data_IF_656392296007
#
_entry.id   IF_656392296007
#
_cell.length_a   1.000
_cell.length_b   1.000
_cell.length_c   1.000
_cell.angle_alpha   90.00
_cell.angle_beta   90.00
_cell.angle_gamma   90.00
#
_symmetry.space_group_name_H-M   'P 1'
#
loop_
_entity.id
_entity.type
_entity.pdbx_description
1 polymer ?
#
# COMPACT_ATOMS: atom_id res chain seq x y z
N UNK A 1 3.97 -1.47 -12.31
CA UNK A 1 4.71 -0.37 -11.46
C UNK A 1 5.81 -0.56 -10.29
N UNK A 2 5.63 -0.96 -8.99
CA UNK A 2 7.24 -0.75 -8.42
C UNK A 2 8.50 -1.64 -9.21
N UNK A 3 8.23 -2.25 -9.81
CA UNK A 3 8.98 -2.73 -10.56
C UNK A 3 10.16 -1.60 -11.23
N UNK A 4 9.59 -0.70 -11.99
CA UNK A 4 9.94 0.62 -12.77
C UNK A 4 10.54 1.18 -11.99
N UNK A 5 9.66 1.99 -10.97
CA UNK A 5 10.95 2.66 -9.47
C UNK A 5 11.34 1.96 -9.58
N UNK A 6 11.89 1.26 -9.16
CA UNK A 6 13.12 0.40 -8.17
C UNK A 6 14.26 0.45 -10.02
N UNK A 7 13.91 0.23 -10.90
CA UNK A 7 14.59 0.17 -12.29
C UNK A 7 14.95 1.93 -12.28
N UNK A 8 14.12 2.92 -11.88
CA UNK A 8 15.32 4.64 -12.14
C UNK A 8 15.49 5.09 -11.14
N UNK A 9 15.37 4.66 -9.70
CA UNK A 9 16.18 4.69 -8.70
C UNK A 9 17.61 4.74 -9.03
N UNK A 10 18.62 5.90 -8.61
CA UNK A 10 19.65 5.66 -8.43
C UNK A 10 20.42 4.80 -7.61
N UNK A 11 21.51 4.31 -7.25
CA UNK A 11 22.09 3.12 -6.20
C UNK A 11 22.18 3.96 -5.21
N UNK A 12 21.75 3.61 -3.71
CA UNK A 12 21.31 4.07 -2.32
C UNK A 12 19.86 4.64 -2.24
N UNK A 13 19.24 5.18 -3.96
CA UNK A 13 18.07 5.74 -3.76
C UNK A 13 16.93 5.65 -2.91
N UNK A 14 16.34 6.54 -2.23
CA UNK A 14 15.53 6.20 -1.37
C UNK A 14 13.85 6.42 -2.20
N UNK A 15 13.21 5.45 -2.16
CA UNK A 15 11.65 5.45 -2.66
C UNK A 15 10.57 5.70 -1.23
N UNK A 16 9.76 6.76 -1.16
CA UNK A 16 8.98 6.65 -0.05
C UNK A 16 7.35 7.16 -0.74
N UNK A 17 6.33 5.68 0.09
CA UNK A 17 5.45 5.76 -0.22
C UNK A 17 4.24 5.71 0.74
N UNK A 18 3.13 6.10 0.45
CA UNK A 18 2.10 6.17 1.57
C UNK A 18 1.47 5.18 1.43
N UNK A 19 0.53 4.68 2.11
CA UNK A 19 -1.07 3.80 1.82
C UNK A 19 -1.10 3.33 3.09
N UNK A 20 -2.60 3.20 3.05
CA UNK A 20 -3.76 2.54 3.48
C UNK A 20 -2.77 1.76 5.01
N UNK A 21 -3.10 1.96 5.84
CA UNK A 21 -3.06 1.33 7.23
C UNK A 21 -4.07 0.02 7.43
N UNK A 22 -3.83 -0.82 6.73
CA UNK A 22 -4.55 -2.25 6.76
C UNK A 22 -4.07 -3.20 7.14
N UNK A 23 -4.97 -4.52 7.02
CA UNK A 23 -4.19 -5.44 7.02
C UNK A 23 -4.57 -6.89 6.22
N UNK A 24 -5.70 -6.14 5.32
CA UNK A 24 -6.07 -6.98 4.47
C UNK A 24 -6.97 -8.17 4.90
N UNK A 25 -7.58 -8.09 6.40
CA UNK A 25 -8.24 -9.07 6.62
C UNK A 25 -9.47 -8.26 7.18
N UNK A 26 -10.28 -8.57 6.84
CA UNK A 26 -11.73 -7.67 7.40
C UNK A 26 -11.82 -7.72 8.68
N UNK A 27 -11.75 -9.25 9.46
CA UNK A 27 -11.86 -9.55 10.79
C UNK A 27 -11.19 -8.52 11.64
N UNK A 28 -9.75 -8.63 11.16
CA UNK A 28 -8.83 -7.52 12.10
C UNK A 28 -8.92 -6.23 11.78
N UNK A 29 -9.24 -5.89 10.87
CA UNK A 29 -9.42 -4.43 10.12
C UNK A 29 -10.72 -4.11 10.71
N UNK A 30 -11.33 -3.86 11.45
CA UNK A 30 -12.45 -4.39 11.71
C UNK A 30 -12.86 -3.52 13.21
N UNK A 31 -11.69 -4.07 13.44
CA UNK A 31 -11.21 -3.04 15.51
C UNK A 31 -10.62 -1.56 14.96
N UNK A 32 -10.21 -1.35 13.89
CA UNK A 32 -10.22 0.13 12.98
C UNK A 32 -11.11 1.21 12.84
N UNK A 33 -11.72 2.21 13.46
CA UNK A 33 -13.01 2.93 13.50
C UNK A 33 -12.57 3.26 11.88
N UNK A 34 -11.99 3.71 10.98
CA UNK A 34 -12.53 3.70 9.64
C UNK A 34 -12.42 2.82 8.96
N UNK A 35 -12.30 1.50 8.89
CA UNK A 35 -12.22 0.29 8.18
C UNK A 35 -13.61 0.42 7.26
N UNK A 36 -14.59 0.32 7.87
CA UNK A 36 -16.10 0.31 7.43
C UNK A 36 -16.04 1.25 5.81
N UNK A 37 -15.70 2.39 6.72
CA UNK A 37 -15.76 3.47 5.26
C UNK A 37 -14.37 2.93 4.01
N UNK A 38 -13.62 2.59 4.68
CA UNK A 38 -12.26 2.75 3.64
C UNK A 38 -12.79 1.08 2.96
N UNK A 39 -13.31 0.42 3.17
CA UNK A 39 -14.14 -0.88 2.56
C UNK A 39 -15.14 -0.31 1.26
N UNK A 40 -15.87 0.62 1.77
CA UNK A 40 -17.03 0.78 0.86
C UNK A 40 -16.40 2.03 -0.38
N UNK A 41 -15.25 2.69 0.19
CA UNK A 41 -14.47 3.67 -1.00
C UNK A 41 -13.30 2.39 -1.57
N UNK A 42 -13.11 1.25 -1.26
CA UNK A 42 -13.02 0.26 -2.19
C UNK A 42 -13.63 -0.22 -3.44
N UNK A 43 -14.79 -0.55 -2.84
CA UNK A 43 -15.95 -1.27 -3.45
C UNK A 43 -16.62 -0.34 -4.61
N UNK A 44 -16.83 1.05 -4.13
CA UNK A 44 -17.56 2.26 -4.71
C UNK A 44 -16.16 2.86 -5.90
N UNK A 45 -15.26 2.60 -5.91
CA UNK A 45 -14.11 3.53 -6.47
C UNK A 45 -12.69 2.75 -6.51
N UNK A 46 -12.01 2.47 -6.32
CA UNK A 46 -10.35 2.15 -6.13
C UNK A 46 -10.93 0.54 -6.62
N UNK A 47 -11.43 -0.40 -6.58
CA UNK A 47 -11.76 -2.04 -7.19
C UNK A 47 -12.55 -1.34 -9.00
N UNK A 48 -13.26 -0.88 -8.85
CA UNK A 48 -13.64 -0.64 -10.55
C UNK A 48 -12.56 -0.14 -11.27
N UNK A 49 -12.37 0.78 -10.37
CA UNK A 49 -10.89 1.91 -11.06
C UNK A 49 -9.68 1.28 -11.33
N UNK A 50 -9.54 0.08 -10.73
CA UNK A 50 -8.36 -0.19 -10.34
C UNK A 50 -8.11 -1.93 -11.36
N UNK A 51 -9.43 -1.92 -11.86
CA UNK A 51 -9.50 -3.21 -13.06
C UNK A 51 -9.79 -2.64 -14.33
N UNK A 52 -8.72 -1.96 -14.60
CA UNK A 52 -8.68 -2.28 -16.32
C UNK A 52 -8.58 -2.96 -17.47
N UNK A 53 -7.57 -3.73 -16.74
CA UNK A 53 -7.40 -4.97 -17.68
C UNK A 53 -7.38 -6.29 -16.96
N UNK A 54 -7.12 -7.33 -17.83
CA UNK A 54 -7.09 -8.33 -17.55
C UNK A 54 -6.28 -9.43 -15.95
N UNK A 55 -4.90 -8.46 -16.39
CA UNK A 55 -3.81 -8.45 -15.68
C UNK A 55 -3.54 -7.47 -13.98
N UNK A 56 -4.42 -6.76 -14.34
CA UNK A 56 -5.13 -5.91 -13.37
C UNK A 56 -4.83 -6.73 -11.73
N UNK A 57 -4.45 -5.92 -10.70
CA UNK A 57 -4.56 -7.39 -9.10
C UNK A 57 -6.15 -6.61 -8.70
N UNK A 58 -6.55 -5.63 -8.61
CA UNK A 58 -7.97 -5.76 -8.17
C UNK A 58 -7.49 -5.24 -6.75
N UNK A 59 -6.27 -4.55 -6.03
CA UNK A 59 -5.94 -4.90 -4.93
C UNK A 59 -7.39 -3.69 -3.87
N UNK A 60 -7.53 -3.10 -4.59
CA UNK A 60 -8.77 -2.08 -3.53
C UNK A 60 -7.74 -1.04 -2.48
N UNK A 61 -8.54 -0.74 -1.64
CA UNK A 61 -7.41 0.52 -0.70
C UNK A 61 -7.08 -0.46 0.66
N UNK A 62 -7.94 -1.03 0.55
CA UNK A 62 -7.26 -2.21 2.31
C UNK A 62 -6.42 -3.31 1.78
N UNK A 63 -5.86 -3.49 0.73
CA UNK A 63 -4.92 -4.42 0.04
C UNK A 63 -3.88 -5.02 1.53
N UNK A 64 -3.73 -4.04 2.17
CA UNK A 64 -2.76 -4.51 3.26
C UNK A 64 -1.13 -4.26 3.50
N UNK A 65 -0.83 -4.22 4.67
CA UNK A 65 1.12 -3.89 4.75
C UNK A 65 1.55 -5.28 4.31
N UNK A 66 0.83 -6.54 4.50
CA UNK A 66 1.92 -7.85 4.09
C UNK A 66 1.85 -7.87 2.77
N UNK A 67 0.81 -7.68 1.77
CA UNK A 67 1.01 -7.69 -0.01
C UNK A 67 1.62 -6.38 -0.07
N UNK A 68 1.68 -5.20 0.26
CA UNK A 68 2.93 -4.23 0.45
C UNK A 68 4.15 -4.47 -0.02
N UNK A 69 4.51 -5.14 1.37
CA UNK A 69 6.17 -5.45 1.65
C UNK A 69 6.63 -6.65 0.45
N UNK A 70 5.14 -7.61 0.20
CA UNK A 70 5.65 -8.71 -0.59
C UNK A 70 5.73 -8.18 -2.42
N UNK A 71 4.92 -7.05 -2.54
CA UNK A 71 5.03 -6.09 -3.64
C UNK A 71 6.52 -5.71 -3.68
N UNK A 72 6.91 -4.50 -2.80
CA UNK A 72 7.99 -4.03 -3.19
C UNK A 72 9.38 -5.31 -3.08
N UNK A 73 9.11 -6.07 -2.40
CA UNK A 73 10.17 -7.01 -2.39
C UNK A 73 10.13 -7.59 -3.68
N UNK A 74 9.17 -8.15 -4.24
CA UNK A 74 9.42 -8.77 -5.69
C UNK A 74 9.14 -7.63 -6.83
N UNK A 75 9.71 -6.05 -6.72
CA UNK A 75 10.40 -5.16 -6.93
C UNK A 75 11.63 -4.87 -7.25
N UNK A 76 12.52 -5.61 -5.60
CA UNK A 76 13.82 -5.46 -5.79
C UNK A 76 13.94 -4.30 -4.55
N UNK A 77 13.42 -4.46 -3.77
CA UNK A 77 13.57 -3.42 -2.44
C UNK A 77 13.52 -4.30 -1.14
N UNK A 78 15.15 -4.42 -1.26
CA UNK A 78 15.47 -5.74 0.19
C UNK A 78 15.16 -4.99 1.62
N UNK A 79 15.29 -3.60 1.60
CA UNK A 79 15.45 -2.91 2.79
C UNK A 79 14.44 -2.08 2.69
N UNK A 80 12.82 -2.68 3.57
CA UNK A 80 11.53 -1.76 3.78
C UNK A 80 11.21 -1.57 4.61
N UNK A 81 11.29 -0.11 5.25
CA UNK A 81 11.21 0.31 7.06
C UNK A 81 9.38 1.25 7.07
N UNK A 82 8.55 0.62 8.27
CA UNK A 82 7.45 1.13 7.50
C UNK A 82 7.06 2.40 9.06
N UNK A 83 6.99 2.98 8.95
CA UNK A 83 6.70 4.33 9.86
C UNK A 83 5.11 4.71 10.16
N UNK A 84 5.01 5.09 11.32
CA UNK A 84 3.47 6.06 11.31
C UNK A 84 3.57 7.70 9.94
N UNK A 85 2.78 7.70 9.06
CA UNK A 85 2.60 9.07 8.53
C UNK A 85 2.53 10.06 9.60
N UNK A 86 3.76 10.64 9.78
CA UNK A 86 4.22 12.01 10.84
C UNK A 86 3.55 13.27 10.46
N UNK A 87 2.35 12.95 9.00
CA UNK A 87 1.02 14.31 9.10
C UNK A 87 0.12 13.82 9.05
N UNK A 88 -0.31 12.64 9.69
CA UNK A 88 -1.54 12.29 9.67
C UNK A 88 -1.89 11.93 11.40
N UNK A 89 -2.74 12.56 11.83
CA UNK A 89 -3.43 12.25 12.98
C UNK A 89 -4.49 11.19 13.48
N UNK A 90 -4.85 10.71 12.50
CA UNK A 90 -6.18 9.71 12.16
C UNK A 90 -4.99 8.49 11.61
N UNK A 91 -4.02 8.59 11.70
CA UNK A 91 -3.49 7.14 11.25
C UNK A 91 -4.07 6.14 10.40
N UNK A 92 -4.47 6.57 9.48
CA UNK A 92 -5.03 6.39 8.24
C UNK A 92 -4.44 5.36 7.48
N UNK A 93 -3.10 6.15 7.17
CA UNK A 93 -2.09 5.82 6.42
C UNK A 93 -0.49 5.82 7.08
N UNK A 94 0.20 4.93 6.31
CA UNK A 94 1.74 4.52 6.46
C UNK A 94 2.76 4.94 6.25
N UNK A 95 3.84 5.07 5.92
CA UNK A 95 4.64 5.64 5.31
C UNK A 95 5.61 4.11 5.06
N UNK A 96 6.08 4.11 3.79
CA UNK A 96 7.08 2.96 3.73
C UNK A 96 8.52 3.68 3.07
N UNK A 97 9.36 3.20 3.65
CA UNK A 97 10.80 3.94 3.16
C UNK A 97 11.89 2.56 2.49
N UNK A 98 11.58 2.51 1.01
CA UNK A 98 12.38 1.34 0.47
C UNK A 98 13.92 1.83 -0.22
N UNK A 99 14.49 1.12 0.20
CA UNK A 99 16.00 1.62 -0.39
C UNK A 99 16.55 0.23 -1.72
N UNK A 100 16.95 1.04 -2.50
CA UNK A 100 17.78 0.71 -3.74
C UNK A 100 19.18 0.10 -3.63
#
# INVERSE_FOLDING_TARGET
>A
CLKEIYRVLKPNGLFSMFETNGTSNVYKDKEINTSTYMYGVSLSHCLPLGINSEDAMGLGTVWGREKAKQLLGNAGFEKVEIHPNPFSEFRADILYLCRK
#
